data_IF_228279123159
#
_entry.id   IF_228279123159
#
_cell.length_a   1.000
_cell.length_b   1.000
_cell.length_c   1.000
_cell.angle_alpha   90.00
_cell.angle_beta   90.00
_cell.angle_gamma   90.00
#
_symmetry.space_group_name_H-M   'P 1'
#
loop_
_entity.id
_entity.type
_entity.pdbx_description
1 polymer ?
#
# COMPACT_ATOMS: atom_id res chain seq x y z
N UNK A 1 -9.95 7.28 9.53
CA UNK A 1 -8.57 6.61 8.96
C UNK A 1 -9.55 6.77 7.55
N UNK A 2 -8.70 7.75 6.88
CA UNK A 2 -9.47 7.69 5.46
C UNK A 2 -7.99 6.97 4.27
N UNK A 3 -8.45 5.85 3.44
CA UNK A 3 -7.93 5.01 2.63
C UNK A 3 -8.54 5.23 1.34
N UNK A 4 -7.43 5.78 0.67
CA UNK A 4 -7.82 5.78 -0.91
C UNK A 4 -7.05 4.44 -1.60
N UNK A 5 -7.42 3.96 -2.46
CA UNK A 5 -6.73 2.69 -3.21
C UNK A 5 -7.22 2.84 -4.97
N UNK A 6 -5.86 3.01 -5.45
CA UNK A 6 -5.97 3.15 -6.66
C UNK A 6 -4.81 1.98 -7.35
N UNK A 7 -5.42 1.49 -8.82
CA UNK A 7 -4.93 0.23 -9.16
C UNK A 7 -4.42 0.84 -10.86
N UNK A 8 -3.49 0.04 -11.54
CA UNK A 8 -3.45 0.20 -12.67
C UNK A 8 -4.38 -0.74 -13.51
N UNK A 9 -4.33 -0.48 -14.49
CA UNK A 9 -5.34 -1.25 -15.44
C UNK A 9 -5.20 -2.59 -15.62
N UNK A 10 -3.78 -3.28 -15.04
CA UNK A 10 -3.70 -4.73 -14.98
C UNK A 10 -3.60 -5.00 -13.22
N UNK A 11 -4.20 -4.41 -12.54
CA UNK A 11 -4.81 -5.10 -11.61
C UNK A 11 -6.41 -4.99 -11.31
N UNK A 12 -7.14 -5.83 -10.94
CA UNK A 12 -8.56 -5.73 -10.89
C UNK A 12 -9.22 -5.00 -9.18
N UNK A 13 -9.52 -3.71 -9.43
CA UNK A 13 -9.81 -3.21 -8.49
C UNK A 13 -11.22 -3.55 -7.69
N UNK A 14 -11.35 -4.70 -7.53
CA UNK A 14 -12.60 -5.39 -6.54
C UNK A 14 -12.90 -5.05 -5.10
N UNK A 15 -13.95 -4.75 -5.02
CA UNK A 15 -14.32 -4.59 -3.40
C UNK A 15 -13.59 -5.82 -2.32
N UNK A 16 -13.43 -6.78 -2.98
CA UNK A 16 -12.58 -7.43 -2.33
C UNK A 16 -11.09 -7.13 -1.60
N UNK A 17 -10.36 -6.46 -2.77
CA UNK A 17 -8.92 -6.16 -3.02
C UNK A 17 -9.24 -4.97 -1.54
N UNK A 18 -9.64 -3.81 -2.19
CA UNK A 18 -10.28 -2.89 -1.48
C UNK A 18 -10.37 -3.47 -0.05
N UNK A 19 -11.47 -3.92 0.42
CA UNK A 19 -11.60 -4.26 1.97
C UNK A 19 -9.87 -4.72 2.24
N UNK A 20 -9.44 -5.64 1.91
CA UNK A 20 -8.51 -6.47 2.47
C UNK A 20 -7.49 -5.56 2.55
N UNK A 21 -7.05 -4.16 2.03
CA UNK A 21 -6.17 -2.85 1.71
C UNK A 21 -6.57 -2.51 3.09
N UNK A 22 -7.72 -1.90 3.22
CA UNK A 22 -8.13 -1.25 4.26
C UNK A 22 -8.01 -2.17 5.83
N UNK A 23 -7.94 -3.40 5.43
CA UNK A 23 -8.02 -3.85 6.75
C UNK A 23 -6.88 -4.36 7.22
N UNK A 24 -5.75 -4.11 6.12
CA UNK A 24 -4.55 -4.23 6.44
C UNK A 24 -4.20 -3.33 7.28
N UNK A 25 -4.25 -2.11 6.84
CA UNK A 25 -3.69 -0.60 7.11
C UNK A 25 -4.40 0.18 8.38
N UNK A 26 -5.72 -0.80 8.82
CA UNK A 26 -6.33 -0.20 9.83
C UNK A 26 -5.79 -1.13 11.14
N UNK A 27 -5.23 -2.53 10.71
CA UNK A 27 -4.74 -3.18 11.95
C UNK A 27 -3.25 -2.90 12.10
N UNK A 28 -2.82 -2.65 11.19
CA UNK A 28 -0.86 -2.21 10.98
C UNK A 28 -0.37 -1.23 11.67
N UNK A 29 -1.55 0.00 11.62
CA UNK A 29 -1.45 1.32 12.03
C UNK A 29 -2.52 2.32 13.28
N UNK A 30 -3.06 1.07 13.57
CA UNK A 30 -4.41 1.40 15.22
C UNK A 30 -3.40 2.61 15.89
N UNK A 31 -2.35 2.04 16.16
CA UNK A 31 -1.25 3.22 16.90
C UNK A 31 -1.35 4.11 16.53
N UNK A 32 -1.31 4.74 15.09
CA UNK A 32 -1.17 6.11 14.44
C UNK A 32 -2.00 6.24 14.20
N UNK A 33 -3.66 6.13 14.65
CA UNK A 33 -5.05 6.84 14.03
C UNK A 33 -5.45 8.12 13.97
N UNK A 34 -4.35 8.51 15.20
CA UNK A 34 -4.82 10.02 15.32
C UNK A 34 -4.08 10.74 15.01
N UNK A 35 -2.74 10.45 14.44
CA UNK A 35 -1.37 11.00 13.65
C UNK A 35 -1.66 10.93 12.39
N UNK A 36 -2.29 9.82 11.60
CA UNK A 36 -2.13 9.89 10.30
C UNK A 36 -3.85 9.51 9.82
N UNK A 37 -4.18 10.40 9.04
CA UNK A 37 -5.79 10.27 8.76
C UNK A 37 -5.81 9.97 7.69
N UNK A 38 -5.00 9.83 6.63
CA UNK A 38 -5.07 9.71 5.41
C UNK A 38 -3.87 8.74 4.64
N UNK A 39 -4.45 8.03 4.22
CA UNK A 39 -3.79 7.07 3.47
C UNK A 39 -3.70 6.58 2.15
N UNK A 40 -2.85 6.59 0.92
CA UNK A 40 -2.58 7.09 -0.42
C UNK A 40 -2.41 5.05 -0.79
N UNK A 41 -2.66 4.62 -1.30
CA UNK A 41 -2.95 3.29 -2.12
C UNK A 41 -2.38 2.94 -3.45
N UNK A 42 -1.28 3.12 -3.99
CA UNK A 42 -1.58 2.67 -4.97
C UNK A 42 -0.59 1.28 -5.76
N UNK A 43 -1.17 -0.01 -6.49
CA UNK A 43 -1.18 -0.86 -6.26
C UNK A 43 -1.01 -1.17 -7.99
N UNK A 44 0.19 -1.63 -8.58
CA UNK A 44 0.41 -1.67 -10.38
C UNK A 44 1.15 -2.86 -10.42
N UNK A 45 0.85 -3.60 -11.52
CA UNK A 45 1.16 -4.45 -11.92
C UNK A 45 2.44 -4.85 -13.20
N UNK A 46 3.71 -3.83 -12.63
CA UNK A 46 4.61 -3.40 -13.97
C UNK A 46 4.61 -4.23 -15.28
N UNK A 47 4.90 -5.49 -14.89
CA UNK A 47 5.07 -6.61 -15.80
C UNK A 47 3.34 -6.82 -16.85
N UNK A 48 2.27 -6.46 -15.96
CA UNK A 48 1.31 -7.01 -17.23
C UNK A 48 1.27 -8.31 -17.66
N UNK A 49 0.83 -8.79 -18.27
CA UNK A 49 0.95 -10.10 -19.00
C UNK A 49 2.03 -10.83 -18.99
N UNK A 50 3.02 -10.05 -19.18
CA UNK A 50 4.37 -10.64 -19.18
C UNK A 50 4.76 -10.93 -17.96
N UNK A 51 4.21 -12.08 -18.12
CA UNK A 51 4.89 -13.01 -16.60
C UNK A 51 6.48 -13.83 -16.38
N UNK A 52 7.28 -13.51 -16.75
CA UNK A 52 8.72 -13.34 -17.04
C UNK A 52 9.32 -12.71 -15.43
N UNK A 53 8.97 -11.76 -14.92
CA UNK A 53 9.45 -11.09 -13.63
C UNK A 53 8.62 -12.05 -12.26
N UNK A 54 9.91 -11.91 -11.74
CA UNK A 54 9.52 -12.41 -10.36
C UNK A 54 8.85 -11.37 -9.20
N UNK A 55 9.80 -10.20 -9.53
CA UNK A 55 9.03 -9.46 -8.55
C UNK A 55 8.22 -7.68 -9.71
N UNK A 56 7.17 -8.11 -9.75
CA UNK A 56 6.43 -7.41 -10.53
C UNK A 56 5.05 -6.23 -10.16
N UNK A 57 4.68 -7.16 -9.00
CA UNK A 57 3.28 -5.88 -8.36
C UNK A 57 4.54 -4.96 -7.79
N UNK A 58 4.10 -3.88 -7.38
CA UNK A 58 4.31 -2.68 -6.91
C UNK A 58 3.50 -1.90 -5.90
N UNK A 59 3.80 -2.08 -4.81
CA UNK A 59 2.79 -1.04 -4.01
C UNK A 59 3.53 0.19 -3.34
N UNK A 60 2.62 1.03 -3.33
CA UNK A 60 3.50 2.28 -2.78
C UNK A 60 2.45 3.13 -1.70
N UNK A 61 2.42 3.57 -0.77
CA UNK A 61 1.92 4.02 0.36
C UNK A 61 2.29 5.42 0.78
N UNK A 62 1.49 6.25 0.23
CA UNK A 62 1.75 7.81 0.80
C UNK A 62 0.67 7.95 1.93
N UNK A 63 1.15 8.45 3.11
CA UNK A 63 0.75 9.26 4.32
C UNK A 63 1.10 10.39 4.44
N UNK A 64 0.86 11.49 5.44
CA UNK A 64 0.64 12.27 5.58
C UNK A 64 0.41 12.73 7.07
N UNK A 65 1.29 12.56 8.18
CA UNK A 65 1.26 12.25 9.10
C UNK A 65 1.03 13.61 9.64
N UNK A 66 0.50 14.38 10.81
CA UNK A 66 -0.40 15.59 11.21
C UNK A 66 1.20 15.99 11.54
N UNK A 67 1.38 17.34 11.00
CA UNK A 67 2.57 18.46 11.71
C UNK A 67 3.87 17.70 11.00
N UNK A 68 3.77 17.10 9.99
CA UNK A 68 4.74 16.17 9.42
C UNK A 68 5.16 16.49 8.04
N UNK A 69 5.89 16.04 7.36
CA UNK A 69 6.05 16.29 5.43
C UNK A 69 5.43 15.02 5.42
N UNK A 70 4.91 14.95 4.28
CA UNK A 70 4.33 13.56 3.84
C UNK A 70 5.68 12.61 3.76
N UNK A 71 4.86 10.91 4.07
CA UNK A 71 6.23 9.98 3.38
C UNK A 71 5.35 9.10 3.00
N UNK A 72 6.47 8.32 1.68
CA UNK A 72 5.80 7.64 0.54
C UNK A 72 7.04 6.80 0.38
N UNK A 73 6.16 5.38 0.37
CA UNK A 73 7.39 3.64 0.62
C UNK A 73 6.61 3.30 -0.84
N UNK A 74 7.34 2.33 -1.12
CA UNK A 74 7.20 1.17 -2.04
C UNK A 74 8.08 0.07 -1.87
N UNK A 75 7.55 -0.94 -2.17
CA UNK A 75 8.16 -2.55 -2.20
C UNK A 75 7.38 -3.30 -3.82
N UNK A 76 7.95 -3.78 -4.38
CA UNK A 76 7.57 -4.65 -5.76
C UNK A 76 8.04 -6.26 -4.45
N UNK A 77 7.23 -7.07 -5.29
CA UNK A 77 6.58 -8.36 -5.06
C UNK A 77 6.20 -9.22 -6.31
N UNK A 78 6.40 -10.60 -5.87
CA UNK A 78 5.90 -11.93 -6.97
C UNK A 78 4.37 -11.61 -7.13
N UNK A 79 3.75 -11.40 -5.63
CA UNK A 79 2.08 -11.21 -5.92
C UNK A 79 1.17 -9.71 -4.63
N UNK A 80 0.39 -9.68 -5.19
CA UNK A 80 -0.14 -8.45 -4.51
C UNK A 80 0.21 -8.58 -2.72
N UNK A 81 -0.27 -9.84 -2.00
CA UNK A 81 -0.10 -9.83 -0.47
C UNK A 81 1.76 -9.56 -0.18
N UNK A 82 2.37 -9.78 -0.55
CA UNK A 82 3.68 -9.72 -0.48
C UNK A 82 4.08 -8.21 -0.64
N UNK A 83 3.52 -7.74 -1.78
CA UNK A 83 3.87 -6.51 -2.32
C UNK A 83 3.17 -5.37 -1.10
N UNK A 84 1.85 -5.65 -0.87
CA UNK A 84 1.65 -4.98 0.25
C UNK A 84 1.98 -4.83 2.01
N UNK A 85 2.24 -6.07 2.11
CA UNK A 85 3.00 -6.57 3.43
C UNK A 85 4.31 -5.78 3.79
N UNK A 86 5.25 -5.86 2.31
CA UNK A 86 6.56 -5.36 2.09
C UNK A 86 6.61 -3.57 2.23
N UNK A 87 5.64 -3.25 2.06
CA UNK A 87 5.36 -1.89 2.25
C UNK A 87 5.12 -1.43 3.40
N UNK A 88 4.34 -1.85 3.82
CA UNK A 88 3.46 -1.38 5.33
C UNK A 88 4.57 -1.80 6.18
N UNK A 89 5.52 -2.60 6.24
CA UNK A 89 6.98 -3.04 6.94
C UNK A 89 8.00 -1.74 6.88
N UNK A 90 7.94 -1.37 5.51
CA UNK A 90 8.80 -0.53 5.22
C UNK A 90 8.40 0.94 6.11
N UNK A 91 6.95 1.43 5.58
CA UNK A 91 5.99 2.37 6.56
C UNK A 91 6.13 2.42 7.74
N UNK A 92 6.49 1.57 8.48
CA UNK A 92 6.29 0.81 9.82
C UNK A 92 7.90 1.79 10.50
N UNK A 93 8.85 1.15 9.71
CA UNK A 93 9.81 1.67 10.11
C UNK A 93 10.33 3.40 9.78
N UNK A 94 9.49 4.07 9.12
CA UNK A 94 9.54 5.51 8.50
C UNK A 94 9.02 5.83 10.04
N UNK A 95 8.07 5.37 10.33
CA UNK A 95 6.95 5.67 11.41
C UNK A 95 7.75 5.99 12.79
N UNK A 96 8.70 5.02 13.08
CA UNK A 96 9.23 5.01 14.42
C UNK A 96 10.19 5.99 14.87
#
# INVERSE_FOLDING_TARGET
MNIEIRTDKNIHNSERLIEYVRAELANAFQRHAERITHFSVHLSDENGEKKNGEDDIRCMIEVRPAGLKPIAVSHKAGNIDLAIHGAIEKLKRSLE
#
